data_IF_950813773843
#
_entry.id   IF_950813773843
#
_cell.length_a   1.000
_cell.length_b   1.000
_cell.length_c   1.000
_cell.angle_alpha   90.00
_cell.angle_beta   90.00
_cell.angle_gamma   90.00
#
_symmetry.space_group_name_H-M   'P 1'
#
loop_
_entity.id
_entity.type
_entity.pdbx_description
1 polymer ?
#
# COMPACT_ATOMS: atom_id res chain seq x y z
N UNK A 1 21.36 -16.36 -3.21
CA UNK A 1 20.72 -14.98 -2.28
C UNK A 1 19.15 -14.90 -2.88
N UNK A 2 18.43 -14.54 -1.89
CA UNK A 2 17.40 -14.35 -1.84
C UNK A 2 16.13 -13.65 -2.72
N UNK A 3 15.56 -13.84 -3.34
CA UNK A 3 15.15 -12.84 -4.35
C UNK A 3 13.38 -13.03 -3.95
N UNK A 4 12.74 -12.18 -3.83
CA UNK A 4 11.25 -11.63 -3.30
C UNK A 4 10.37 -11.04 -5.18
N UNK A 5 9.72 -12.09 -5.77
CA UNK A 5 8.77 -11.64 -6.53
C UNK A 5 7.16 -11.08 -5.67
N UNK A 6 7.34 -9.63 -5.54
CA UNK A 6 6.14 -9.25 -5.08
C UNK A 6 4.84 -9.27 -6.37
N UNK A 7 3.67 -9.35 -5.07
CA UNK A 7 2.47 -8.62 -5.98
C UNK A 7 1.83 -7.33 -5.18
N UNK A 8 1.10 -6.42 -6.29
CA UNK A 8 0.80 -5.30 -5.79
C UNK A 8 0.42 -5.75 -3.84
N UNK A 9 0.09 -6.75 -3.41
CA UNK A 9 0.11 -6.72 -1.78
C UNK A 9 1.17 -6.62 -0.50
N UNK A 10 2.45 -6.24 -1.36
CA UNK A 10 3.70 -5.22 -0.91
C UNK A 10 3.70 -4.08 -0.68
N UNK A 11 2.42 -3.53 -1.30
CA UNK A 11 2.36 -2.22 -2.01
C UNK A 11 2.77 -1.72 -3.51
N UNK A 12 2.28 -0.98 -3.57
CA UNK A 12 2.64 0.01 -5.15
C UNK A 12 3.67 1.47 -5.08
N UNK A 13 5.03 1.31 -5.72
CA UNK A 13 6.04 1.98 -5.07
C UNK A 13 6.17 3.04 -5.73
N UNK A 14 5.57 4.67 -5.42
CA UNK A 14 6.04 5.70 -6.66
C UNK A 14 7.49 6.69 -6.16
N UNK A 15 8.40 5.97 -5.43
CA UNK A 15 10.30 6.32 -5.78
C UNK A 15 9.57 7.18 -4.19
N UNK A 16 9.13 7.11 -3.52
CA UNK A 16 9.25 7.87 -1.98
C UNK A 16 8.40 7.19 -1.05
N UNK A 17 7.16 6.31 -1.12
CA UNK A 17 6.20 5.59 -0.35
C UNK A 17 5.75 4.70 -1.02
N UNK A 18 6.07 3.18 -0.37
CA UNK A 18 4.82 2.19 -1.24
C UNK A 18 3.28 2.55 -0.60
N UNK A 19 2.46 2.66 -1.79
CA UNK A 19 1.14 2.78 -1.69
C UNK A 19 0.50 1.65 -0.92
N UNK A 20 -0.19 1.42 -0.11
CA UNK A 20 -0.74 -0.03 0.27
C UNK A 20 -2.14 -0.09 -0.39
N UNK A 21 -2.41 -1.12 -1.16
CA UNK A 21 -3.60 -0.95 -2.38
C UNK A 21 -4.15 -2.73 -1.83
N UNK A 22 -5.10 -3.16 -1.32
CA UNK A 22 -5.39 -4.22 -0.95
C UNK A 22 -7.07 -4.43 -1.41
N UNK A 23 -7.33 -5.68 -2.02
CA UNK A 23 -8.40 -5.95 -2.31
C UNK A 23 -9.04 -6.96 -1.59
N UNK A 24 -8.35 -7.99 -1.09
CA UNK A 24 -9.09 -9.29 -0.36
C UNK A 24 -8.94 -8.75 1.04
N UNK A 25 -7.93 -8.02 2.00
CA UNK A 25 -8.09 -8.07 3.33
C UNK A 25 -7.10 -7.56 3.89
N UNK A 26 -7.43 -5.91 4.80
CA UNK A 26 -6.70 -5.38 5.20
C UNK A 26 -5.90 -5.90 6.13
N UNK A 27 -6.39 -6.37 7.05
CA UNK A 27 -5.61 -7.44 7.66
C UNK A 27 -4.69 -8.39 7.82
N UNK A 28 -5.45 -9.37 7.02
CA UNK A 28 -4.89 -10.17 6.36
C UNK A 28 -3.53 -9.87 5.54
N UNK A 29 -3.70 -8.38 4.49
CA UNK A 29 -1.98 -7.84 3.63
C UNK A 29 -1.17 -7.48 4.82
N UNK A 30 -1.46 -7.39 6.39
CA UNK A 30 -0.80 -6.44 7.04
C UNK A 30 0.36 -7.51 7.41
N UNK A 31 -0.39 -8.94 7.75
CA UNK A 31 -0.11 -10.15 7.99
C UNK A 31 1.21 -10.25 6.88
N UNK A 32 0.80 -10.60 5.67
CA UNK A 32 1.86 -11.23 4.65
C UNK A 32 2.99 -10.19 4.18
N UNK A 33 2.75 -8.88 4.58
CA UNK A 33 3.92 -8.01 4.79
C UNK A 33 4.61 -8.21 5.59
N UNK A 34 4.28 -8.29 6.51
CA UNK A 34 5.20 -8.65 8.21
C UNK A 34 5.73 -9.96 7.83
N UNK A 35 5.37 -10.79 7.24
CA UNK A 35 5.80 -12.37 7.09
C UNK A 35 6.85 -11.90 5.75
N UNK A 36 6.41 -11.36 4.53
CA UNK A 36 7.73 -11.08 4.01
C UNK A 36 8.88 -10.11 4.70
N UNK A 37 8.42 -9.21 5.29
CA UNK A 37 9.71 -8.18 5.44
C UNK A 37 10.67 -9.47 6.43
N UNK A 38 10.12 -10.46 7.04
CA UNK A 38 10.70 -11.27 8.61
C UNK A 38 11.53 -12.59 6.91
N UNK A 39 11.56 -12.70 5.64
CA UNK A 39 12.12 -13.50 5.02
C UNK A 39 13.55 -13.16 4.77
N UNK A 40 14.05 -11.74 4.68
CA UNK A 40 15.52 -11.24 4.73
C UNK A 40 15.97 -11.07 3.59
N UNK A 41 14.91 -10.46 2.35
CA UNK A 41 15.36 -10.45 0.77
C UNK A 41 16.22 -9.77 0.62
N UNK A 42 17.37 -9.93 -0.15
CA UNK A 42 17.99 -9.35 -0.67
C UNK A 42 17.94 -8.46 -1.91
N UNK A 43 16.83 -8.99 -3.11
CA UNK A 43 16.61 -8.50 -3.84
C UNK A 43 14.80 -8.52 -4.25
N UNK A 44 14.15 -7.72 -3.95
CA UNK A 44 12.48 -7.20 -4.27
C UNK A 44 12.09 -7.18 -5.59
N UNK A 45 11.45 -7.78 -6.19
CA UNK A 45 11.29 -7.57 -7.88
C UNK A 45 9.45 -6.57 -7.01
N UNK A 46 9.41 -5.55 -7.93
CA UNK A 46 8.36 -4.63 -7.32
C UNK A 46 7.62 -4.34 -8.84
N UNK A 47 5.96 -4.40 -8.75
CA UNK A 47 5.23 -4.43 -10.10
C UNK A 47 5.28 -2.36 -10.31
N UNK A 48 5.66 -2.39 -11.36
CA UNK A 48 5.21 -1.43 -11.97
C UNK A 48 6.71 0.10 -11.42
N UNK A 49 7.71 -0.53 -10.92
CA UNK A 49 8.61 -0.03 -10.28
C UNK A 49 9.88 -0.78 -10.81
N UNK A 50 10.08 -2.29 -10.57
CA UNK A 50 11.43 -2.20 -11.15
C UNK A 50 11.79 -3.76 -9.79
N UNK A 51 13.34 -3.47 -9.72
CA UNK A 51 13.91 -4.17 -8.72
C UNK A 51 14.74 -4.04 -7.71
N UNK A 52 14.55 -3.77 -6.22
CA UNK A 52 15.22 -3.31 -5.22
C UNK A 52 16.63 -4.45 -4.66
N UNK A 53 17.85 -4.08 -5.12
CA UNK A 53 18.98 -4.77 -4.78
C UNK A 53 19.78 -4.45 -3.47
N UNK A 54 19.78 -5.65 -2.61
CA UNK A 54 20.66 -5.81 -1.35
C UNK A 54 19.68 -5.07 -0.07
N UNK A 55 20.24 -6.08 1.18
CA UNK A 55 19.48 -6.54 2.35
C UNK A 55 19.06 -4.91 2.05
N UNK A 56 20.01 -4.02 2.76
CA UNK A 56 19.39 -2.48 3.63
C UNK A 56 18.19 -1.91 2.59
N UNK A 57 18.48 -1.96 1.35
CA UNK A 57 17.57 -1.37 0.87
C UNK A 57 15.67 -2.13 0.86
N UNK A 58 16.07 -3.60 0.94
CA UNK A 58 14.83 -3.90 0.95
C UNK A 58 14.53 -4.04 2.57
N UNK A 59 14.78 -4.10 3.58
CA UNK A 59 14.68 -3.58 4.74
C UNK A 59 13.96 -2.52 4.82
N UNK A 60 14.55 -1.52 4.21
CA UNK A 60 13.93 -0.01 4.09
C UNK A 60 12.89 0.14 3.30
N UNK A 61 13.00 -0.53 2.57
CA UNK A 61 11.36 -0.71 1.70
C UNK A 61 10.35 -1.33 2.55
N UNK A 62 10.42 -2.54 3.60
CA UNK A 62 9.65 -3.21 4.34
C UNK A 62 8.88 -2.29 5.47
N UNK A 63 10.35 -1.47 5.92
CA UNK A 63 9.66 -0.61 6.76
C UNK A 63 9.24 0.75 6.90
N UNK A 64 9.20 1.17 5.00
CA UNK A 64 8.07 2.36 4.44
C UNK A 64 7.10 1.70 4.10
N UNK A 65 7.20 0.17 3.76
CA UNK A 65 5.16 0.08 3.61
C UNK A 65 4.66 -0.62 4.73
N UNK A 66 5.56 -0.77 5.95
CA UNK A 66 4.82 -1.01 6.82
C UNK A 66 4.10 0.48 7.61
N UNK A 67 5.06 1.21 7.48
CA UNK A 67 4.73 2.85 7.74
C UNK A 67 3.27 3.00 7.12
N UNK A 68 3.32 3.17 5.55
CA UNK A 68 2.05 3.51 4.61
C UNK A 68 1.41 2.48 5.17
N UNK A 69 1.36 1.57 5.38
CA UNK A 69 0.06 0.65 5.63
C UNK A 69 -0.65 1.12 6.99
N UNK A 70 -0.23 1.17 8.01
CA UNK A 70 -0.70 2.21 9.09
C UNK A 70 -1.31 3.16 8.98
N UNK A 71 -0.63 4.15 8.50
CA UNK A 71 -0.80 5.76 7.58
C UNK A 71 -2.18 5.43 6.96
N UNK A 72 -2.38 4.53 6.31
CA UNK A 72 -3.53 4.37 5.63
C UNK A 72 -4.61 4.12 6.44
N UNK A 73 -4.27 3.09 6.83
CA UNK A 73 -5.55 2.35 8.14
C UNK A 73 -5.76 3.58 9.02
N UNK A 74 -4.95 3.80 9.86
CA UNK A 74 -5.86 5.59 10.94
C UNK A 74 -6.06 6.06 9.80
N UNK A 75 -5.86 7.08 8.70
CA UNK A 75 -6.37 8.37 8.76
C UNK A 75 -7.62 7.88 7.60
N UNK A 76 -8.13 6.43 6.70
CA UNK A 76 -8.94 6.14 6.53
C UNK A 76 -10.46 6.23 7.90
N UNK A 77 -9.79 5.74 9.01
CA UNK A 77 -10.53 5.62 10.13
C UNK A 77 -11.13 6.83 10.78
N UNK A 78 -9.94 7.18 10.88
CA UNK A 78 -10.09 8.85 11.40
C UNK A 78 -11.24 9.70 10.27
N UNK A 79 -10.67 9.75 8.88
CA UNK A 79 -11.94 10.21 8.28
C UNK A 79 -13.26 9.56 7.96
N UNK A 80 -13.06 8.40 7.92
CA UNK A 80 -14.47 8.13 7.96
C UNK A 80 -15.75 8.21 9.31
N UNK A 81 -15.01 8.24 10.41
CA UNK A 81 -15.26 9.09 11.62
C UNK A 81 -15.56 10.42 11.44
N UNK A 82 -14.70 10.69 11.06
CA UNK A 82 -15.33 12.24 11.11
C UNK A 82 -16.50 12.90 9.74
N UNK A 83 -16.75 12.19 8.98
CA UNK A 83 -18.06 12.27 8.28
C UNK A 83 -17.51 12.42 6.86
N UNK A 84 -16.03 11.87 6.52
CA UNK A 84 -16.25 12.31 5.13
C UNK A 84 -16.58 10.64 4.21
N UNK A 85 -16.48 11.47 3.23
CA UNK A 85 -17.22 10.28 1.87
C UNK A 85 -16.40 9.61 1.92
N UNK A 86 -16.69 8.38 0.98
CA UNK A 86 -15.50 7.27 0.57
C UNK A 86 -14.56 8.42 -0.78
N UNK A 87 -16.00 8.91 -1.58
CA UNK A 87 -15.00 9.64 -2.84
C UNK A 87 -14.00 10.63 -2.11
N UNK A 88 -14.21 11.06 -1.07
CA UNK A 88 -12.98 12.67 -0.58
C UNK A 88 -11.69 11.71 0.21
N UNK A 89 -12.47 10.64 0.62
CA UNK A 89 -11.08 9.59 1.65
C UNK A 89 -10.52 9.32 0.19
N UNK A 90 -10.70 8.75 -0.59
CA UNK A 90 -9.70 8.24 -1.91
C UNK A 90 -9.25 9.81 -2.48
N UNK A 91 -9.84 10.31 -2.51
CA UNK A 91 -8.69 11.79 -3.08
C UNK A 91 -7.81 11.78 -2.37
N UNK A 92 -7.75 12.22 -1.22
CA UNK A 92 -6.56 12.64 -0.26
C UNK A 92 -5.79 11.31 -0.42
N UNK A 93 -5.78 9.74 -1.00
CA UNK A 93 -5.57 8.93 -0.74
C UNK A 93 -4.15 9.48 -2.17
N UNK A 94 -5.09 9.55 -2.87
CA UNK A 94 -4.54 10.19 -4.25
C UNK A 94 -3.78 10.87 -4.81
N UNK A 95 -4.08 12.10 -3.45
CA UNK A 95 -3.02 13.12 -3.55
C UNK A 95 -1.71 12.90 -2.99
N UNK A 96 -1.72 11.27 -2.10
CA UNK A 96 -0.11 11.27 -1.46
C UNK A 96 0.16 10.30 -2.07
N UNK A 97 -0.34 9.38 -3.02
CA UNK A 97 0.81 7.91 -3.63
C UNK A 97 0.49 8.07 -4.94
N UNK A 98 -0.47 8.62 -6.15
CA UNK A 98 0.01 8.52 -7.26
C UNK A 98 0.29 10.04 -7.67
N UNK A 99 1.86 9.79 -7.43
CA UNK A 99 2.82 10.57 -7.81
C UNK A 99 4.03 10.28 -8.09
N UNK A 100 4.56 11.16 -8.47
CA UNK A 100 6.13 10.49 -8.85
C UNK A 100 6.20 9.33 -10.13
N UNK A 101 6.53 8.11 -9.64
CA UNK A 101 6.72 7.07 -10.46
C UNK A 101 5.49 6.75 -10.33
N UNK A 102 4.69 6.31 -9.45
CA UNK A 102 3.54 5.87 -9.61
C UNK A 102 2.35 6.63 -10.44
N UNK A 103 2.51 8.05 -10.21
CA UNK A 103 1.35 8.99 -10.87
C UNK A 103 1.67 8.94 -12.49
N UNK A 104 3.25 8.45 -12.57
CA UNK A 104 3.54 8.69 -14.45
C UNK A 104 2.80 6.85 -15.04
N UNK A 105 3.21 5.47 -14.40
CA UNK A 105 3.02 4.44 -14.63
C UNK A 105 1.64 3.78 -14.44
N UNK A 106 0.99 3.88 -13.23
CA UNK A 106 0.30 3.62 -12.72
C UNK A 106 -1.44 4.47 -13.08
N UNK A 107 -2.31 3.57 -14.18
CA UNK A 107 -3.11 4.55 -14.57
C UNK A 107 -4.12 5.01 -13.67
N UNK A 108 -4.69 6.39 -13.35
CA UNK A 108 -5.44 6.72 -12.75
C UNK A 108 -6.38 6.11 -12.53
N UNK A 109 -7.27 5.40 -13.59
CA UNK A 109 -8.72 4.70 -13.70
C UNK A 109 -8.33 3.64 -12.87
N UNK A 110 -7.16 3.13 -12.64
CA UNK A 110 -7.23 1.61 -11.88
C UNK A 110 -6.92 2.14 -10.27
N UNK A 111 -6.29 3.30 -10.15
CA UNK A 111 -6.04 3.97 -8.79
C UNK A 111 -7.59 3.68 -7.93
N UNK A 112 -8.43 4.32 -9.23
CA UNK A 112 -9.72 4.99 -8.56
C UNK A 112 -10.74 3.73 -8.00
N UNK A 113 -10.68 1.97 -8.93
CA UNK A 113 -10.83 1.10 -9.22
C UNK A 113 -10.31 0.29 -8.02
N UNK A 114 -9.41 0.45 -7.76
CA UNK A 114 -8.93 -0.50 -6.60
C UNK A 114 -9.12 -0.01 -5.28
N UNK A 115 -8.94 1.66 -4.83
CA UNK A 115 -9.03 2.34 -3.52
C UNK A 115 -10.45 2.28 -3.29
N UNK A 116 -11.37 2.13 -4.59
CA UNK A 116 -12.34 2.29 -4.20
C UNK A 116 -13.15 0.90 -3.62
N UNK A 117 -12.25 -0.15 -4.41
CA UNK A 117 -12.37 -1.22 -3.02
C UNK A 117 -11.53 -1.47 -1.66
N UNK A 118 -10.63 -1.17 -1.89
CA UNK A 118 -9.72 -0.88 -0.66
C UNK A 118 -10.66 -0.04 0.93
N UNK A 119 -11.14 1.50 0.25
CA UNK A 119 -11.72 1.88 1.50
C UNK A 119 -12.72 1.16 2.13
N UNK A 120 -13.74 1.08 1.19
CA UNK A 120 -14.56 0.20 2.11
C UNK A 120 -14.84 -0.63 2.78
N UNK A 121 -13.72 -1.73 2.07
CA UNK A 121 -12.91 -2.62 2.92
C UNK A 121 -12.16 -2.31 4.12
N UNK A 122 -11.50 -1.70 4.32
CA UNK A 122 -10.98 -1.18 5.52
C UNK A 122 -11.54 -0.34 6.56
N UNK A 123 -12.95 0.35 6.54
CA UNK A 123 -14.36 0.77 6.88
C UNK A 123 -14.45 -0.50 7.43
N UNK A 124 -15.09 -1.94 7.03
CA UNK A 124 -15.60 -2.76 7.04
C UNK A 124 -15.08 -3.16 8.11
N UNK A 125 -13.70 -3.58 8.40
CA UNK A 125 -12.40 -4.49 8.91
C UNK A 125 -12.33 -3.75 9.73
N UNK A 126 -12.65 -2.47 10.22
CA UNK A 126 -11.88 -1.80 11.54
C UNK A 126 -12.90 -0.45 12.16
N UNK A 127 -13.89 -0.64 11.25
CA UNK A 127 -15.07 0.37 11.93
C UNK A 127 -16.23 -0.24 12.21
N UNK A 128 -16.84 -1.34 11.50
CA UNK A 128 -17.71 -1.95 11.99
C UNK A 128 -18.02 -2.27 12.90
N UNK A 129 -19.63 -1.91 13.16
CA UNK A 129 -20.24 -2.14 14.51
C UNK A 129 -20.61 -3.57 14.60
#
# INVERSE_FOLDING_TARGET
SKTLFSSETLGVYNGTAAAPILLTGFKQGEQSLKKAAALGAEHIVLPHWGMLDGTEECRKYFENALYEFEWTKNHVIDWHNSGMSDHDIIEELRKRYHIGHMGAVYPMKAFYLNTGYMVPLIIKEYCAD
#
